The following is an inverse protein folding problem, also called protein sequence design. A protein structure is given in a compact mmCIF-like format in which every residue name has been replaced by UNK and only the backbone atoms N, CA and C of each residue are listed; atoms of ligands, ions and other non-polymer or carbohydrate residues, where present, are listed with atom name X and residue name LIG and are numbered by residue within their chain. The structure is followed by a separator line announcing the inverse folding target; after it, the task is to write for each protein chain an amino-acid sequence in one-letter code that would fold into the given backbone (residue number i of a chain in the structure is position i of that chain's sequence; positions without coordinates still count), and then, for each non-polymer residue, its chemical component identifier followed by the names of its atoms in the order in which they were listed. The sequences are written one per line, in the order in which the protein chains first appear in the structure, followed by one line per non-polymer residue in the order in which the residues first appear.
data_IF_492816824947
#
_entry.id   IF_492816824947
#
_cell.length_a   1.000
_cell.length_b   1.000
_cell.length_c   1.000
_cell.angle_alpha   90.00
_cell.angle_beta   90.00
_cell.angle_gamma   90.00
#
_symmetry.space_group_name_H-M   'P 1'
#
loop_
_entity.id
_entity.type
_entity.pdbx_description
1 polymer ?
#
# COMPACT_ATOMS: atom_id res chain seq x y z
N UNK A 1 34.03 6.73 1.30
CA UNK A 1 33.63 8.43 1.21
C UNK A 1 34.03 8.95 -0.24
N UNK A 2 32.82 8.23 -0.91
CA UNK A 2 33.20 8.69 -2.43
C UNK A 2 32.21 9.56 -2.32
N UNK A 3 32.56 10.10 -3.51
CA UNK A 3 31.50 11.35 -4.05
C UNK A 3 30.81 11.36 -5.46
N UNK A 4 29.88 11.46 -5.23
CA UNK A 4 29.00 10.81 -6.90
C UNK A 4 27.84 12.05 -6.92
N UNK A 5 28.13 12.40 -8.22
CA UNK A 5 27.32 13.79 -8.44
C UNK A 5 26.66 13.38 -10.31
N UNK A 6 25.25 13.67 -10.12
CA UNK A 6 24.62 13.54 -10.98
C UNK A 6 25.05 14.49 -12.09
N UNK A 7 24.29 14.78 -13.45
CA UNK A 7 24.19 15.39 -14.68
C UNK A 7 23.08 16.88 -14.03
N UNK A 8 22.21 17.03 -14.92
CA UNK A 8 21.56 18.14 -15.06
C UNK A 8 20.05 17.29 -15.69
N UNK A 9 20.05 16.36 -15.91
CA UNK A 9 19.22 15.05 -16.81
C UNK A 9 18.56 14.30 -15.30
N UNK A 10 17.82 13.84 -15.88
CA UNK A 10 17.43 12.48 -15.32
C UNK A 10 18.33 11.58 -15.25
N UNK A 11 19.16 11.34 -13.55
CA UNK A 11 19.75 10.16 -13.45
C UNK A 11 19.89 8.94 -12.93
N UNK A 12 20.45 7.96 -12.94
CA UNK A 12 20.12 6.91 -12.06
C UNK A 12 21.58 6.73 -10.90
N UNK A 13 22.11 7.17 -10.28
CA UNK A 13 23.43 7.55 -9.11
C UNK A 13 23.16 6.33 -8.27
N UNK A 14 24.15 5.21 -8.36
CA UNK A 14 24.54 4.11 -7.44
C UNK A 14 25.49 4.20 -6.70
N UNK A 15 25.73 4.28 -5.45
CA UNK A 15 26.95 4.11 -4.86
C UNK A 15 26.97 3.03 -4.56
N UNK A 16 28.22 2.53 -4.05
CA UNK A 16 29.38 1.61 -4.08
C UNK A 16 29.87 0.76 -2.73
N UNK A 17 30.60 -0.09 -2.61
CA UNK A 17 30.69 -0.50 -1.05
C UNK A 17 30.93 1.21 -0.27
N UNK A 18 30.63 1.42 1.15
CA UNK A 18 31.01 2.31 2.10
C UNK A 18 30.52 3.46 2.02
N UNK A 19 30.90 4.24 2.68
CA UNK A 19 29.87 5.68 3.21
C UNK A 19 30.10 6.62 1.59
N UNK A 20 29.21 6.95 1.43
CA UNK A 20 28.70 7.82 -0.02
C UNK A 20 28.47 9.32 0.37
N UNK A 21 28.69 10.02 -0.85
CA UNK A 21 27.85 11.13 -0.53
C UNK A 21 27.51 11.44 -2.57
N UNK A 22 25.48 11.61 -2.80
CA UNK A 22 25.17 11.54 -3.58
C UNK A 22 24.36 12.30 -3.86
N UNK A 23 24.88 13.29 -4.97
CA UNK A 23 23.91 14.85 -5.44
C UNK A 23 23.36 14.72 -7.16
N UNK A 24 22.03 14.49 -6.92
CA UNK A 24 21.37 14.39 -8.11
C UNK A 24 21.10 15.49 -8.98
N UNK A 25 21.09 17.17 -8.51
CA UNK A 25 21.13 18.51 -8.82
C UNK A 25 19.99 18.73 -9.35
N UNK A 26 19.71 18.26 -10.73
CA UNK A 26 18.41 18.78 -11.42
C UNK A 26 17.97 17.17 -12.88
N UNK A 27 17.13 16.97 -12.71
CA UNK A 27 16.45 16.39 -13.19
C UNK A 27 15.45 15.09 -12.19
N UNK A 28 14.61 14.38 -12.78
CA UNK A 28 14.20 13.37 -11.48
C UNK A 28 14.52 12.02 -11.89
N UNK A 29 15.75 12.41 -10.50
CA UNK A 29 16.52 11.27 -10.10
C UNK A 29 16.66 9.92 -9.11
N UNK A 30 16.91 8.63 -9.62
CA UNK A 30 16.65 7.51 -9.29
C UNK A 30 18.30 7.42 -8.18
N UNK A 31 18.36 7.57 -7.22
CA UNK A 31 19.46 7.57 -5.93
C UNK A 31 19.37 6.66 -5.33
N UNK A 32 20.81 5.93 -5.50
CA UNK A 32 20.52 4.44 -4.43
C UNK A 32 21.80 4.58 -3.89
N UNK A 33 22.08 4.74 -2.18
CA UNK A 33 23.37 5.08 -1.57
C UNK A 33 24.03 4.11 -2.00
N UNK A 34 23.87 2.93 -1.84
CA UNK A 34 24.15 1.25 -2.02
C UNK A 34 24.39 0.50 -3.32
N UNK A 35 25.75 -0.31 -2.96
CA UNK A 35 25.26 -0.95 -4.39
C UNK A 35 24.51 -2.14 -4.37
N UNK A 36 23.41 -2.07 -5.19
CA UNK A 36 22.31 -3.53 -4.80
C UNK A 36 22.62 -4.55 -5.42
N UNK A 37 23.65 -4.78 -5.78
CA UNK A 37 24.32 -6.13 -6.58
C UNK A 37 24.87 -6.54 -5.50
N UNK A 38 25.43 -5.89 -3.89
CA UNK A 38 25.76 -6.80 -3.14
C UNK A 38 24.99 -7.64 -1.87
N UNK A 39 25.09 -8.51 -1.70
CA UNK A 39 25.11 -9.53 -0.68
C UNK A 39 24.22 -8.72 0.50
N UNK A 40 24.92 -7.60 0.75
CA UNK A 40 24.86 -7.39 2.25
C UNK A 40 24.82 -5.48 1.73
N UNK A 41 23.94 -4.69 0.95
CA UNK A 41 23.59 -3.52 0.26
C UNK A 41 23.28 -2.63 2.08
N UNK A 42 24.16 -1.52 2.18
CA UNK A 42 24.11 -0.40 3.71
C UNK A 42 24.66 -0.66 4.37
N UNK A 43 25.20 -2.05 4.48
CA UNK A 43 25.69 -3.09 5.85
C UNK A 43 26.99 -2.54 6.11
N UNK A 44 27.07 -1.21 7.50
CA UNK A 44 28.19 -1.04 7.98
C UNK A 44 28.35 0.60 7.22
N UNK A 45 27.13 1.18 6.49
CA UNK A 45 27.18 1.81 5.45
C UNK A 45 26.37 3.45 5.60
N UNK A 46 27.11 4.85 6.20
CA UNK A 46 26.52 6.29 5.75
C UNK A 46 26.26 6.88 4.71
N UNK A 47 25.45 6.91 4.12
CA UNK A 47 25.39 7.55 3.09
C UNK A 47 24.58 8.64 2.91
N UNK A 48 24.71 9.82 2.42
CA UNK A 48 24.40 11.26 2.44
C UNK A 48 23.86 11.52 0.94
N UNK A 49 22.71 11.89 1.14
CA UNK A 49 22.26 11.96 0.06
C UNK A 49 21.04 13.07 -0.09
N UNK A 50 21.32 13.60 -1.63
CA UNK A 50 20.58 15.32 -1.93
C UNK A 50 20.09 14.93 -3.50
N UNK A 51 18.42 14.85 -3.23
CA UNK A 51 18.21 14.88 -4.70
C UNK A 51 18.14 16.42 -5.20
N UNK A 52 17.63 17.58 -5.00
CA UNK A 52 17.94 18.71 -5.50
C UNK A 52 16.45 19.18 -6.01
N UNK A 53 17.03 19.13 -7.39
CA UNK A 53 15.64 19.97 -7.63
C UNK A 53 15.04 18.60 -8.91
N UNK A 54 13.75 18.25 -8.46
CA UNK A 54 13.14 17.32 -9.62
C UNK A 54 11.98 16.56 -8.99
N UNK A 55 11.69 15.46 -9.42
CA UNK A 55 11.16 14.57 -8.67
C UNK A 55 11.56 13.55 -8.49
N UNK A 56 12.64 13.25 -7.29
CA UNK A 56 13.51 12.21 -7.05
C UNK A 56 12.87 10.82 -5.97
N UNK A 57 13.72 10.19 -6.55
CA UNK A 57 13.30 8.54 -5.46
C UNK A 57 14.40 8.24 -4.65
N UNK A 58 14.55 8.53 -3.53
CA UNK A 58 15.02 7.82 -2.68
C UNK A 58 15.30 6.07 -2.40
N UNK A 59 16.09 5.94 -2.54
CA UNK A 59 16.11 4.24 -2.49
C UNK A 59 16.45 3.61 -1.75
N UNK A 60 15.30 2.81 -0.82
CA UNK A 60 16.38 2.24 0.75
C UNK A 60 15.85 0.47 0.44
N UNK A 61 15.47 -0.10 -0.59
CA UNK A 61 15.05 -1.41 -0.56
C UNK A 61 14.48 -1.37 -2.06
N UNK A 62 14.46 -2.88 -2.62
CA UNK A 62 13.99 -3.02 -3.71
C UNK A 62 12.97 -4.07 -3.70
N UNK A 63 12.90 -5.13 -4.82
CA UNK A 63 11.93 -6.30 -4.67
C UNK A 63 12.63 -7.56 -3.56
N UNK A 64 13.89 -7.50 -3.57
CA UNK A 64 14.77 -8.35 -3.24
C UNK A 64 15.40 -8.38 -1.97
N UNK A 65 15.58 -7.01 -1.46
CA UNK A 65 16.19 -6.54 0.23
C UNK A 65 15.90 -5.23 0.48
N UNK A 66 15.48 -4.80 2.20
CA UNK A 66 15.72 -3.82 2.63
C UNK A 66 17.29 -3.25 2.43
N UNK A 67 17.51 -2.36 2.46
CA UNK A 67 18.68 -2.00 2.11
C UNK A 67 19.19 -1.18 3.64
N UNK A 68 20.49 -0.92 4.20
CA UNK A 68 20.87 -0.66 5.79
C UNK A 68 20.34 -1.52 6.63
N UNK A 69 19.46 -2.74 6.40
CA UNK A 69 19.21 -3.42 7.50
C UNK A 69 20.41 -4.71 7.69
N UNK A 70 21.41 -4.68 8.67
CA UNK A 70 22.66 -5.69 8.81
C UNK A 70 21.70 -6.51 9.83
N UNK A 71 20.41 -6.65 9.97
CA UNK A 71 19.98 -7.58 10.96
C UNK A 71 20.30 -7.35 12.84
N UNK A 72 21.24 -6.26 13.08
CA UNK A 72 21.83 -6.17 14.29
C UNK A 72 20.75 -4.91 15.82
N UNK A 73 19.52 -5.92 15.65
CA UNK A 73 18.79 -4.96 16.75
C UNK A 73 18.96 -4.34 17.78
N UNK A 74 20.52 -5.08 18.34
CA UNK A 74 21.09 -4.67 19.88
C UNK A 74 22.05 -3.41 19.44
N UNK A 75 21.89 -3.06 18.24
CA UNK A 75 22.42 -1.42 18.13
C UNK A 75 21.76 0.05 18.06
N UNK A 76 22.33 0.57 17.39
CA UNK A 76 21.51 1.74 17.51
C UNK A 76 21.53 1.84 15.86
N UNK A 77 21.57 1.35 14.83
CA UNK A 77 21.48 1.78 13.39
C UNK A 77 22.26 2.59 12.54
N UNK A 78 23.12 3.00 13.65
CA UNK A 78 23.97 3.88 13.16
C UNK A 78 25.15 4.05 12.40
N UNK A 79 25.34 3.21 12.05
CA UNK A 79 26.07 2.78 11.55
C UNK A 79 26.02 2.22 10.20
N UNK A 80 24.68 2.26 10.06
CA UNK A 80 23.96 1.58 8.42
C UNK A 80 23.01 2.40 8.41
N UNK A 81 23.14 3.71 7.65
CA UNK A 81 21.57 4.40 7.56
C UNK A 81 22.17 5.36 6.15
N UNK A 82 20.66 5.46 5.47
CA UNK A 82 21.26 6.67 4.64
C UNK A 82 20.33 7.79 5.38
N UNK A 83 21.36 9.26 5.27
CA UNK A 83 20.60 10.81 5.41
C UNK A 83 20.05 11.10 4.41
N UNK A 84 19.18 11.45 4.38
CA UNK A 84 18.17 12.30 3.15
C UNK A 84 17.95 13.92 3.38
N UNK A 85 18.78 14.49 2.61
CA UNK A 85 18.59 15.99 3.46
C UNK A 85 17.74 17.20 3.24
N UNK A 86 16.85 16.62 1.87
CA UNK A 86 16.61 17.57 0.69
C UNK A 86 15.02 17.33 0.57
N UNK A 87 14.83 16.27 1.13
CA UNK A 87 13.39 15.40 1.08
C UNK A 87 12.17 16.74 0.69
N UNK A 88 11.81 16.96 -0.73
CA UNK A 88 10.41 17.40 -0.76
C UNK A 88 9.28 16.67 -1.04
N UNK A 89 8.39 16.46 -0.11
CA UNK A 89 6.85 15.66 0.12
C UNK A 89 5.83 15.50 -0.74
N UNK A 90 5.74 16.86 -1.50
CA UNK A 90 5.34 16.67 -3.11
C UNK A 90 5.85 16.64 -4.04
N UNK A 91 6.79 16.22 -3.96
CA UNK A 91 7.35 16.20 -5.23
C UNK A 91 8.44 14.78 -5.19
N UNK A 92 9.17 14.28 -4.45
CA UNK A 92 10.09 13.14 -4.40
C UNK A 92 9.02 12.51 -3.36
N UNK A 93 10.01 11.07 -4.01
CA UNK A 93 9.52 10.09 -2.85
C UNK A 93 10.75 8.90 -2.49
N UNK A 94 10.27 8.09 -1.35
CA UNK A 94 11.05 7.40 -0.98
C UNK A 94 10.89 5.58 -1.35
N UNK A 95 11.52 5.21 -1.65
CA UNK A 95 11.40 3.51 -2.45
C UNK A 95 12.23 2.80 -0.79
N UNK A 96 10.87 1.71 -0.21
CA UNK A 96 10.91 0.61 0.72
C UNK A 96 10.35 -0.60 -0.07
N UNK A 97 11.00 -1.85 0.41
CA UNK A 97 11.11 -3.39 -0.04
C UNK A 97 9.77 -3.55 0.81
N UNK A 98 8.77 -4.20 0.68
CA UNK A 98 8.22 -5.05 1.25
C UNK A 98 6.49 -3.83 1.23
N UNK A 99 6.06 -3.77 2.13
CA UNK A 99 5.36 -2.68 2.69
C UNK A 99 4.89 -1.79 3.61
N UNK A 100 4.29 -0.93 3.70
CA UNK A 100 4.22 -0.13 4.56
C UNK A 100 4.54 -0.44 6.66
N UNK A 101 3.40 -1.32 6.31
CA UNK A 101 3.92 -1.83 8.13
C UNK A 101 5.05 -3.29 8.79
N UNK A 102 5.96 -2.48 7.14
CA UNK A 102 7.17 -3.27 7.23
C UNK A 102 8.05 -2.46 8.21
N UNK A 103 7.46 -1.07 8.02
CA UNK A 103 8.41 -0.03 8.54
C UNK A 103 7.76 0.93 10.04
N UNK A 104 8.68 1.55 10.70
CA UNK A 104 8.04 2.08 11.45
C UNK A 104 8.33 3.98 11.43
N UNK A 105 7.95 4.47 11.52
CA UNK A 105 8.03 6.30 11.51
C UNK A 105 8.39 6.69 13.02
N UNK A 106 9.72 7.09 13.36
CA UNK A 106 9.60 8.14 14.98
C UNK A 106 10.32 9.11 14.71
N UNK A 107 9.68 10.51 15.11
CA UNK A 107 10.62 11.70 15.12
C UNK A 107 11.76 11.72 16.20
N UNK A 108 12.88 11.95 15.37
CA UNK A 108 14.08 12.62 16.29
C UNK A 108 13.90 13.05 17.38
N UNK A 109 14.69 13.31 18.93
CA UNK A 109 14.49 13.04 19.69
C UNK A 109 14.10 14.97 20.40
N UNK A 110 15.20 15.61 19.11
CA UNK A 110 14.88 17.07 19.11
C UNK A 110 13.71 17.51 18.19
N UNK A 111 12.93 16.65 17.59
CA UNK A 111 11.73 16.98 16.49
C UNK A 111 11.94 17.47 15.31
N UNK A 112 13.46 17.31 14.78
CA UNK A 112 13.76 18.29 13.01
C UNK A 112 13.95 17.31 12.35
N UNK A 113 13.69 15.81 12.26
CA UNK A 113 14.03 14.80 11.02
C UNK A 113 13.13 13.77 11.45
N UNK A 114 12.38 13.20 10.68
CA UNK A 114 12.06 11.77 10.64
C UNK A 114 13.13 10.50 10.59
N UNK A 115 12.76 9.64 11.23
CA UNK A 115 13.53 8.61 11.75
C UNK A 115 13.08 7.01 11.24
N UNK A 116 13.49 6.37 10.01
CA UNK A 116 12.54 5.28 8.89
C UNK A 116 13.23 4.07 9.84
N UNK A 117 12.45 3.44 10.41
CA UNK A 117 12.96 1.83 10.91
C UNK A 117 12.42 1.00 10.26
N UNK A 118 13.17 0.20 9.90
CA UNK A 118 12.85 -1.31 9.48
C UNK A 118 12.30 -2.11 10.77
N UNK A 119 10.67 -2.62 10.33
CA UNK A 119 10.54 -4.25 11.42
C UNK A 119 10.27 -5.55 10.33
N UNK A 120 10.57 -5.55 9.17
CA UNK A 120 10.42 -6.46 8.00
C UNK A 120 10.44 -7.91 8.84
N UNK A 121 11.81 -8.10 8.90
CA UNK A 121 12.38 -9.28 9.24
C UNK A 121 12.72 -9.71 10.71
N UNK A 122 12.26 -8.59 11.85
CA UNK A 122 12.31 -9.22 13.51
C UNK A 122 11.30 -8.49 14.15
N UNK A 123 11.55 -8.18 15.84
CA UNK A 123 10.81 -8.26 16.76
C UNK A 123 10.95 -7.18 17.51
N UNK A 124 11.78 -6.43 16.87
CA UNK A 124 12.32 -4.89 17.09
C UNK A 124 12.74 -4.01 16.23
N UNK A 125 12.48 -2.66 16.16
CA UNK A 125 13.15 -2.07 14.81
C UNK A 125 14.62 -1.61 15.01
N UNK A 126 14.54 -1.58 13.51
CA UNK A 126 16.27 -1.23 13.16
C UNK A 126 16.15 0.06 12.55
N UNK A 127 17.23 1.20 12.81
CA UNK A 127 16.96 2.29 11.95
C UNK A 127 17.76 2.19 10.40
N UNK A 128 17.15 2.28 9.20
CA UNK A 128 17.11 2.31 7.70
C UNK A 128 18.05 4.04 7.46
N UNK A 129 17.08 4.64 7.91
CA UNK A 129 17.13 6.36 7.49
C UNK A 129 16.87 7.27 8.07
N UNK A 130 17.18 8.65 8.23
CA UNK A 130 17.19 10.09 8.26
C UNK A 130 16.87 11.12 7.60
N UNK A 131 15.43 11.59 7.92
CA UNK A 131 14.87 12.52 6.85
C UNK A 131 15.18 13.80 7.26
N UNK A 132 15.78 14.56 7.02
CA UNK A 132 16.61 15.79 7.57
C UNK A 132 15.31 17.00 7.22
N UNK A 133 15.04 18.11 8.05
CA UNK A 133 14.47 18.68 8.11
C UNK A 133 12.56 18.51 8.21
N UNK A 134 11.92 17.28 7.73
CA UNK A 134 10.73 16.90 7.00
C UNK A 134 10.19 15.52 8.24
N UNK A 135 9.07 15.91 8.97
CA UNK A 135 8.60 15.52 10.55
C UNK A 135 7.47 14.60 10.00
N UNK A 136 6.61 14.83 9.01
CA UNK A 136 5.08 14.62 8.41
C UNK A 136 4.67 13.53 7.74
N UNK A 137 6.05 12.60 7.45
CA UNK A 137 5.89 11.62 6.84
C UNK A 137 4.63 10.24 7.21
N UNK A 138 4.39 9.85 6.30
CA UNK A 138 3.24 8.61 6.01
C UNK A 138 3.87 7.69 5.21
N UNK A 139 3.57 6.82 6.24
CA UNK A 139 4.26 5.31 5.49
C UNK A 139 3.43 4.57 4.15
N UNK A 140 1.51 5.16 4.23
CA UNK A 140 0.85 5.04 3.72
C UNK A 140 0.23 5.63 2.27
N UNK A 141 0.91 6.95 2.40
CA UNK A 141 1.17 7.93 1.60
C UNK A 141 2.03 7.74 0.59
N UNK A 142 0.86 7.39 -1.22
CA UNK A 142 1.63 7.35 -2.26
C UNK A 142 2.38 8.90 -2.53
N UNK A 143 2.32 9.68 -2.15
CA UNK A 143 3.07 10.79 -2.41
C UNK A 143 4.37 10.84 -1.18
N UNK A 144 4.65 9.92 -0.77
CA UNK A 144 6.01 10.28 0.18
C UNK A 144 6.69 8.88 0.11
N UNK A 145 5.79 7.64 -0.45
CA UNK A 145 6.68 6.33 -0.12
C UNK A 145 6.35 5.66 -1.62
N UNK A 146 6.82 4.63 -2.02
CA UNK A 146 6.85 3.86 -3.04
C UNK A 146 7.18 2.44 -2.58
N UNK A 147 6.81 1.43 -2.54
CA UNK A 147 6.80 -0.34 -2.53
C UNK A 147 6.98 -0.94 -3.91
N UNK A 148 8.24 -1.53 -4.02
CA UNK A 148 8.07 -2.08 -5.37
C UNK A 148 8.14 -4.01 -5.42
N UNK A 149 7.49 -4.38 -6.30
CA UNK A 149 7.20 -5.85 -6.25
C UNK A 149 5.87 -6.24 -5.23
N UNK A 150 5.01 -5.27 -5.20
CA UNK A 150 4.01 -5.54 -5.01
C UNK A 150 3.39 -4.87 -6.46
N UNK A 151 2.66 -5.56 -7.21
CA UNK A 151 2.17 -5.12 -8.35
C UNK A 151 1.40 -3.86 -8.01
N UNK A 152 1.37 -2.56 -7.94
CA UNK A 152 0.68 -1.34 -8.18
C UNK A 152 -0.17 -1.31 -9.27
N UNK A 153 -0.30 -2.60 -9.90
CA UNK A 153 -0.51 -2.54 -11.40
C UNK A 153 -1.95 -3.31 -11.95
N UNK A 154 -2.65 -2.38 -12.32
CA UNK A 154 -3.89 -2.49 -12.29
C UNK A 154 -4.11 -4.25 -13.22
N UNK A 155 -4.91 -5.09 -13.05
CA UNK A 155 -5.01 -6.72 -13.17
C UNK A 155 -6.11 -7.05 -13.87
N UNK A 156 -6.02 -7.08 -15.15
CA UNK A 156 -7.14 -8.34 -15.40
C UNK A 156 -7.28 -9.83 -15.42
N UNK A 157 -7.60 -10.07 -14.17
CA UNK A 157 -8.15 -11.34 -13.83
C UNK A 157 -9.57 -12.01 -14.45
N UNK A 158 -8.97 -13.04 -15.13
CA UNK A 158 -10.29 -13.61 -15.71
C UNK A 158 -10.40 -15.76 -14.98
N UNK A 159 -11.34 -15.68 -14.56
CA UNK A 159 -11.23 -17.05 -14.10
C UNK A 159 -12.00 -18.22 -15.38
N UNK A 160 -11.87 -19.30 -14.73
CA UNK A 160 -13.10 -20.10 -15.79
C UNK A 160 -14.12 -20.78 -15.77
N UNK A 161 -14.08 -22.29 -15.81
CA UNK A 161 -15.37 -22.40 -15.93
C UNK A 161 -15.93 -23.59 -14.84
N UNK A 162 -14.83 -23.58 -14.05
CA UNK A 162 -15.12 -23.84 -12.82
C UNK A 162 -15.14 -22.92 -11.74
N UNK A 163 -15.17 -23.41 -10.72
CA UNK A 163 -15.08 -22.71 -9.25
C UNK A 163 -14.01 -22.30 -8.42
N UNK A 164 -13.72 -20.98 -9.10
CA UNK A 164 -12.43 -20.23 -8.87
C UNK A 164 -12.06 -19.18 -7.79
N UNK A 165 -10.88 -18.99 -7.63
CA UNK A 165 -10.60 -18.35 -6.15
C UNK A 165 -9.49 -17.29 -6.64
N UNK A 166 -10.25 -16.29 -6.92
CA UNK A 166 -9.46 -15.43 -8.22
C UNK A 166 -8.99 -13.98 -6.98
N UNK A 167 -7.78 -13.62 -7.26
CA UNK A 167 -7.00 -12.49 -6.01
C UNK A 167 -6.61 -11.36 -6.57
N UNK A 168 -7.37 -10.29 -6.85
CA UNK A 168 -7.05 -8.94 -7.34
C UNK A 168 -5.47 -8.80 -7.10
N UNK A 169 -4.85 -8.71 -5.64
CA UNK A 169 -3.23 -8.47 -5.16
C UNK A 169 -3.70 -6.64 -4.89
N UNK A 170 -2.65 -5.78 -4.97
CA UNK A 170 -2.94 -4.37 -5.86
C UNK A 170 -3.08 -3.62 -6.32
N UNK A 171 -3.77 -2.50 -6.44
CA UNK A 171 -3.65 -1.77 -7.82
C UNK A 171 -5.40 -1.57 -8.12
N UNK A 172 -5.98 -1.42 -9.16
CA UNK A 172 -7.22 -1.03 -9.56
C UNK A 172 -7.60 -2.30 -10.18
N UNK A 173 -8.11 -3.21 -10.24
CA UNK A 173 -8.29 -4.59 -10.86
C UNK A 173 -9.39 -4.99 -11.67
N UNK A 174 -9.81 -5.66 -12.48
CA UNK A 174 -10.60 -6.06 -13.12
C UNK A 174 -10.78 -7.60 -12.87
N UNK A 175 -11.85 -7.87 -12.12
CA UNK A 175 -11.98 -9.50 -11.73
C UNK A 175 -13.25 -10.02 -12.27
N UNK A 176 -13.05 -11.25 -13.01
CA UNK A 176 -13.96 -12.10 -13.97
C UNK A 176 -13.99 -13.47 -13.45
N UNK A 177 -15.58 -13.42 -12.70
CA UNK A 177 -15.35 -15.07 -12.02
C UNK A 177 -16.21 -16.05 -13.53
N UNK A 178 -16.20 -15.68 -14.34
CA UNK A 178 -17.42 -16.53 -15.75
C UNK A 178 -18.58 -17.71 -15.29
N UNK A 179 -17.82 -18.55 -15.35
CA UNK A 179 -18.97 -19.88 -14.71
C UNK A 179 -18.37 -20.82 -13.36
N UNK A 180 -18.89 -20.58 -12.79
CA UNK A 180 -18.53 -21.48 -11.28
C UNK A 180 -19.12 -20.59 -10.35
N UNK A 181 -18.91 -21.31 -8.88
CA UNK A 181 -19.14 -20.56 -7.46
C UNK A 181 -18.02 -20.28 -7.04
N UNK A 182 -18.07 -19.04 -7.84
CA UNK A 182 -16.32 -18.32 -7.59
C UNK A 182 -16.25 -17.68 -5.82
N UNK A 183 -14.96 -17.55 -5.53
CA UNK A 183 -15.09 -16.41 -4.37
C UNK A 183 -14.47 -15.67 -5.12
N UNK A 184 -14.32 -14.29 -4.86
CA UNK A 184 -13.66 -13.13 -5.90
C UNK A 184 -13.01 -12.34 -4.48
N UNK A 185 -12.12 -12.05 -4.29
CA UNK A 185 -11.35 -10.84 -4.02
C UNK A 185 -10.21 -10.08 -4.78
N UNK A 186 -10.99 -8.49 -4.46
CA UNK A 186 -10.70 -7.41 -5.20
C UNK A 186 -9.28 -7.03 -4.65
N UNK A 187 -8.80 -7.30 -3.49
CA UNK A 187 -7.62 -7.08 -2.95
C UNK A 187 -6.23 -7.94 -2.66
N UNK A 188 -5.13 -7.46 -2.04
CA UNK A 188 -4.49 -8.66 -1.12
C UNK A 188 -4.74 -8.61 0.04
N UNK A 189 -5.29 -9.95 0.38
CA UNK A 189 -5.95 -10.24 1.49
C UNK A 189 -4.64 -10.42 2.90
N UNK A 190 -3.36 -10.54 2.73
CA UNK A 190 -2.42 -10.94 3.03
C UNK A 190 -1.83 -9.29 3.45
N UNK A 191 -2.23 -8.06 2.70
CA UNK A 191 -2.00 -6.62 2.73
C UNK A 191 -2.29 -6.74 4.59
N UNK A 192 -1.83 -5.72 5.36
CA UNK A 192 -2.58 -4.98 6.43
C UNK A 192 -3.21 -4.13 6.11
N UNK A 193 -3.09 -3.60 4.74
CA UNK A 193 -4.23 -2.10 4.45
C UNK A 193 -4.94 -2.91 3.24
N UNK A 194 -5.64 -4.01 3.00
CA UNK A 194 -6.26 -4.30 2.00
C UNK A 194 -7.33 -3.48 1.06
N UNK A 195 -7.13 -3.07 -0.36
CA UNK A 195 -8.26 -2.18 -0.37
C UNK A 195 -7.68 -0.92 -0.53
N UNK A 196 -6.95 -0.59 0.16
CA UNK A 196 -6.57 1.04 0.60
C UNK A 196 -5.93 1.54 -0.78
N UNK A 197 -6.37 2.54 -1.57
CA UNK A 197 -6.29 3.36 -2.80
C UNK A 197 -6.81 2.77 -3.70
N UNK A 198 -7.39 1.55 -3.49
CA UNK A 198 -7.74 0.27 -4.65
C UNK A 198 -9.10 0.58 -5.34
N UNK A 199 -9.38 1.07 -6.26
CA UNK A 199 -11.03 0.80 -6.73
C UNK A 199 -11.06 -0.42 -7.75
N UNK A 200 -11.66 -1.58 -7.55
CA UNK A 200 -11.94 -2.96 -7.99
C UNK A 200 -12.95 -3.04 -8.73
N UNK A 201 -13.13 -3.41 -9.68
CA UNK A 201 -14.52 -3.57 -10.93
C UNK A 201 -14.26 -5.32 -10.82
N UNK A 202 -15.51 -5.35 -10.26
CA UNK A 202 -15.62 -7.43 -9.75
C UNK A 202 -17.14 -8.00 -10.83
N UNK A 203 -17.09 -8.86 -11.62
CA UNK A 203 -18.15 -9.97 -11.90
C UNK A 203 -17.92 -11.01 -11.19
N UNK A 204 -19.15 -11.01 -10.84
CA UNK A 204 -19.14 -12.89 -10.45
C UNK A 204 -19.72 -13.77 -11.63
N UNK A 205 -20.32 -13.04 -12.69
CA UNK A 205 -21.26 -13.51 -13.80
C UNK A 205 -22.27 -15.13 -13.35
N UNK A 206 -21.70 -16.27 -13.49
CA UNK A 206 -23.06 -17.09 -13.68
C UNK A 206 -22.30 -18.43 -12.54
N UNK A 207 -23.03 -18.50 -11.65
CA UNK A 207 -23.21 -19.28 -10.53
C UNK A 207 -22.93 -19.01 -8.88
N UNK A 208 -22.67 -19.57 -8.20
CA UNK A 208 -23.42 -18.92 -6.68
C UNK A 208 -21.86 -18.57 -5.89
N UNK A 209 -22.10 -16.90 -6.17
CA UNK A 209 -20.46 -16.18 -6.29
C UNK A 209 -20.28 -15.90 -4.71
N UNK A 210 -19.18 -15.54 -4.13
CA UNK A 210 -19.02 -15.03 -3.04
C UNK A 210 -17.93 -13.54 -3.56
N UNK A 211 -18.39 -12.39 -2.81
CA UNK A 211 -17.48 -10.98 -3.11
C UNK A 211 -17.41 -10.75 -1.84
N UNK A 212 -15.77 -11.07 -1.54
CA UNK A 212 -15.47 -11.02 -0.15
C UNK A 212 -14.73 -9.54 -0.22
N UNK A 213 -15.52 -8.73 1.09
CA UNK A 213 -15.14 -7.12 1.24
C UNK A 213 -14.75 -7.38 2.56
N UNK A 214 -13.86 -8.12 3.42
CA UNK A 214 -13.49 -8.28 4.66
C UNK A 214 -13.56 -9.87 5.01
N UNK A 215 -12.65 -9.87 6.58
CA UNK A 215 -12.08 -11.26 7.10
C UNK A 215 -12.31 -11.52 8.16
N UNK A 216 -11.55 -12.66 8.99
CA UNK A 216 -11.83 -12.38 10.11
C UNK A 216 -10.86 -11.78 11.32
N UNK A 217 -10.00 -10.98 9.86
CA UNK A 217 -9.17 -9.79 10.76
C UNK A 217 -9.14 -8.48 10.67
N UNK A 218 -10.53 -8.08 9.36
CA UNK A 218 -9.90 -6.64 8.93
C UNK A 218 -11.21 -7.06 7.84
N UNK A 219 -11.90 -5.56 7.87
CA UNK A 219 -12.34 -4.81 6.81
C UNK A 219 -12.04 -4.45 6.04
N UNK A 220 -11.85 -4.89 4.35
CA UNK A 220 -11.47 -4.18 3.08
C UNK A 220 -11.50 -3.16 2.74
N UNK A 221 -10.74 -2.28 1.86
CA UNK A 221 -11.05 -1.25 1.47
C UNK A 221 -11.79 0.30 1.98
N UNK A 222 -10.89 -0.21 3.72
CA UNK A 222 -11.40 0.90 4.94
C UNK A 222 -9.86 1.53 5.31
N UNK A 223 -9.81 2.78 4.80
CA UNK A 223 -7.91 3.76 5.05
C UNK A 223 -8.56 4.15 6.25
N UNK A 224 -9.58 4.54 6.98
CA UNK A 224 -9.70 5.10 7.88
C UNK A 224 -9.44 6.41 7.93
N UNK A 225 -9.86 6.87 6.99
CA UNK A 225 -9.98 8.19 6.56
C UNK A 225 -11.51 8.96 6.81
N UNK A 226 -11.73 9.43 7.93
CA UNK A 226 -13.40 9.89 8.03
C UNK A 226 -13.12 11.39 7.81
N UNK A 227 -12.32 11.95 6.62
CA UNK A 227 -12.50 12.83 5.84
C UNK A 227 -12.49 13.20 3.83
N UNK A 228 -12.61 11.55 3.82
CA UNK A 228 -12.97 11.85 2.01
C UNK A 228 -14.25 11.21 2.02
N UNK A 229 -14.51 10.80 0.63
CA UNK A 229 -15.87 10.43 0.40
C UNK A 229 -15.62 8.67 0.17
N UNK A 230 -14.75 8.07 0.54
CA UNK A 230 -14.39 6.59 0.26
C UNK A 230 -14.58 6.38 -1.44
N UNK A 231 -13.99 7.22 -2.07
CA UNK A 231 -14.50 7.42 -3.33
C UNK A 231 -13.27 6.51 -4.34
N UNK A 232 -12.09 6.63 -3.51
CA UNK A 232 -10.58 6.06 -4.04
C UNK A 232 -10.12 4.90 -3.27
N UNK A 233 -11.21 4.46 -2.91
CA UNK A 233 -10.41 2.74 -2.33
C UNK A 233 -12.13 1.94 -1.75
N UNK A 234 -12.76 1.09 -3.12
CA UNK A 234 -14.08 0.78 -3.06
C UNK A 234 -14.25 -0.45 -4.11
N UNK A 235 -14.48 -1.55 -3.63
CA UNK A 235 -15.38 -2.27 -4.58
C UNK A 235 -16.87 -2.21 -5.24
N UNK A 236 -16.25 -2.27 -6.89
CA UNK A 236 -17.77 -2.13 -7.50
C UNK A 236 -17.87 -3.44 -8.15
N UNK A 237 -19.36 -3.97 -7.51
CA UNK A 237 -19.50 -5.15 -7.39
C UNK A 237 -21.27 -4.91 -8.92
N UNK A 238 -20.56 -5.36 -10.26
CA UNK A 238 -21.60 -5.26 -11.41
C UNK A 238 -23.05 -6.28 -11.50
N UNK A 239 -22.82 -7.51 -11.19
CA UNK A 239 -23.55 -8.58 -12.03
C UNK A 239 -24.47 -9.15 -10.37
N UNK A 240 -23.87 -8.85 -8.66
CA UNK A 240 -24.70 -9.33 -8.03
C UNK A 240 -26.27 -10.05 -8.02
N UNK A 241 -26.43 -11.05 -8.06
CA UNK A 241 -27.66 -12.07 -8.25
C UNK A 241 -28.37 -12.19 -6.85
N UNK A 242 -28.87 -11.24 -5.99
CA UNK A 242 -29.56 -11.74 -4.56
C UNK A 242 -29.82 -12.66 -4.28
N UNK A 243 -30.20 -13.73 -5.03
CA UNK A 243 -30.73 -14.86 -4.51
C UNK A 243 -30.09 -16.45 -4.52
N UNK A 244 -28.84 -16.03 -4.93
CA UNK A 244 -27.51 -16.75 -5.41
C UNK A 244 -26.27 -16.47 -4.57
N UNK A 245 -25.86 -15.38 -4.98
CA UNK A 245 -24.57 -14.74 -4.57
C UNK A 245 -24.84 -14.10 -3.54
N UNK A 246 -23.25 -13.92 -2.60
CA UNK A 246 -22.94 -13.20 -1.27
C UNK A 246 -22.10 -12.51 -0.90
N UNK A 247 -22.18 -11.14 -0.12
CA UNK A 247 -20.78 -10.54 -0.32
C UNK A 247 -20.53 -11.01 1.45
N UNK A 248 -19.26 -11.12 1.70
CA UNK A 248 -18.55 -11.13 2.94
C UNK A 248 -18.32 -10.34 3.39
N UNK A 249 -18.63 -9.90 5.07
CA UNK A 249 -18.00 -8.94 5.39
C UNK A 249 -17.51 -9.33 6.88
N UNK A 250 -16.75 -8.56 7.55
CA UNK A 250 -15.80 -9.16 8.78
C UNK A 250 -16.99 -8.34 10.02
N UNK A 251 -17.13 -8.87 11.14
CA UNK A 251 -17.58 -8.18 12.08
C UNK A 251 -19.04 -9.19 12.10
N UNK A 252 -20.27 -8.13 12.13
CA UNK A 252 -21.71 -8.42 12.13
C UNK A 252 -22.31 -6.97 11.39
N UNK A 253 -23.55 -7.28 11.41
CA UNK A 253 -24.61 -6.10 10.49
C UNK A 253 -24.53 -4.92 10.72
N UNK A 254 -24.53 -4.65 12.44
CA UNK A 254 -24.43 -3.33 12.84
C UNK A 254 -23.24 -2.79 12.87
N UNK A 255 -21.91 -3.30 12.27
CA UNK A 255 -20.90 -2.79 11.74
C UNK A 255 -21.12 -1.91 10.49
N UNK A 256 -22.35 -2.25 10.03
CA UNK A 256 -22.06 -1.36 8.80
C UNK A 256 -23.55 -0.92 8.14
N UNK A 257 -23.64 0.27 7.38
CA UNK A 257 -24.98 0.84 6.77
C UNK A 257 -25.32 0.73 5.08
N UNK A 258 -26.29 0.43 4.76
CA UNK A 258 -26.64 0.76 3.35
C UNK A 258 -27.11 1.76 2.93
N UNK A 259 -26.98 2.32 1.80
CA UNK A 259 -27.36 3.92 1.45
C UNK A 259 -27.57 3.43 -0.11
N UNK A 260 -28.91 4.40 -0.40
CA UNK A 260 -29.48 4.57 -2.04
C UNK A 260 -27.78 5.45 -2.67
N UNK A 261 -27.69 5.01 -3.62
CA UNK A 261 -27.19 6.30 -4.29
C UNK A 261 -28.02 7.40 -5.02
N UNK A 262 -27.57 9.04 -5.15
CA UNK A 262 -28.00 9.94 -5.31
C UNK A 262 -29.02 9.63 -6.21
N UNK A 263 -29.12 9.22 -7.57
CA UNK A 263 -29.97 8.86 -8.57
C UNK A 263 -30.73 7.57 -8.57
N UNK A 264 -30.53 6.62 -6.82
CA UNK A 264 -31.38 5.40 -7.04
C UNK A 264 -30.99 4.09 -7.64
N UNK A 265 -29.56 3.88 -8.59
CA UNK A 265 -28.86 2.87 -9.38
C UNK A 265 -28.46 1.84 -8.76
N UNK A 266 -27.62 2.45 -7.66
CA UNK A 266 -26.64 1.36 -6.45
C UNK A 266 -27.47 1.59 -5.37
N UNK A 267 -27.14 0.03 -4.04
CA UNK A 267 -26.43 0.67 -3.33
C UNK A 267 -25.31 0.59 -2.94
N UNK A 268 -24.86 0.95 -2.05
CA UNK A 268 -23.62 1.45 -1.15
C UNK A 268 -24.08 0.81 -0.12
N UNK A 269 -22.56 0.69 0.32
CA UNK A 269 -22.05 -0.13 1.56
C UNK A 269 -20.83 0.57 2.26
N UNK A 270 -21.24 0.39 3.32
CA UNK A 270 -20.63 1.97 4.48
C UNK A 270 -20.00 0.81 6.22
N UNK A 271 -18.96 1.03 6.09
CA UNK A 271 -18.14 0.67 7.02
C UNK A 271 -18.76 1.62 8.23
N UNK A 272 -18.89 1.11 8.89
CA UNK A 272 -19.22 1.61 10.75
C UNK A 272 -18.54 1.11 11.98
N UNK A 273 -17.55 0.07 11.39
CA UNK A 273 -17.06 -0.45 12.64
C UNK A 273 -16.10 0.84 13.23
N UNK A 274 -16.08 0.96 14.53
CA UNK A 274 -14.47 1.57 15.09
C UNK A 274 -14.78 3.34 14.84
N UNK A 275 -15.47 3.86 13.64
CA UNK A 275 -15.37 5.41 13.24
C UNK A 275 -16.35 6.53 13.93
N UNK A 276 -16.26 8.06 14.02
CA UNK A 276 -16.84 8.93 14.24
C UNK A 276 -17.91 9.18 12.78
N UNK A 277 -17.32 8.29 11.66
CA UNK A 277 -18.17 8.48 10.57
C UNK A 277 -18.25 7.23 9.54
N UNK A 278 -18.99 7.45 8.77
CA UNK A 278 -18.77 6.27 7.58
C UNK A 278 -18.08 5.84 6.46
N UNK A 279 -17.45 4.81 6.02
CA UNK A 279 -16.51 5.01 5.42
C UNK A 279 -17.06 4.04 3.86
N UNK A 280 -17.09 4.84 2.92
CA UNK A 280 -17.47 3.57 1.59
C UNK A 280 -16.97 2.74 1.12
N UNK A 281 -17.28 1.72 1.15
CA UNK A 281 -16.10 0.43 1.00
C UNK A 281 -16.61 -0.31 -0.59
N UNK A 282 -18.02 -0.36 -0.68
CA UNK A 282 -18.24 -1.29 -1.59
C UNK A 282 -19.51 -0.30 -2.66
N UNK A 283 -19.68 -0.62 -3.77
CA UNK A 283 -21.00 -0.04 -4.28
C UNK A 283 -21.41 -1.12 -5.61
N UNK A 284 -22.85 -1.75 -4.92
CA UNK A 284 -23.50 -3.02 -5.78
C UNK A 284 -24.71 -2.62 -7.02
N UNK A 285 -24.14 -2.50 -8.10
CA UNK A 285 -24.66 -1.61 -9.17
C UNK A 285 -26.00 -2.66 -9.33
N UNK A 286 -27.29 -1.73 -10.13
CA UNK A 286 -28.22 -1.99 -10.43
C UNK A 286 -28.79 -2.93 -9.54
N UNK A 287 -28.49 -2.62 -8.49
CA UNK A 287 -29.47 -3.55 -7.09
C UNK A 287 -29.92 -2.69 -6.09
N UNK A 288 -30.64 -2.45 -5.54
CA UNK A 288 -31.30 -1.57 -4.09
C UNK A 288 -32.40 -1.90 -3.30
N UNK A 289 -31.92 -2.90 -3.20
CA UNK A 289 -32.67 -3.35 -2.17
C UNK A 289 -32.14 -4.72 -0.78
N UNK A 290 -31.04 -4.39 -0.84
CA UNK A 290 -29.51 -4.78 0.26
C UNK A 290 -30.28 -4.65 1.64
N UNK A 291 -30.18 -6.45 2.11
CA UNK A 291 -30.46 -5.59 3.61
C UNK A 291 -29.45 -7.28 4.65
N UNK A 292 -29.14 -6.48 5.07
CA UNK A 292 -27.63 -6.59 6.11
C UNK A 292 -27.93 -7.80 6.88
N UNK A 293 -29.35 -8.14 7.29
CA UNK A 293 -30.11 -9.43 8.24
C UNK A 293 -30.36 -10.25 7.11
N UNK A 294 -30.16 -9.76 5.62
CA UNK A 294 -31.05 -11.53 4.80
C UNK A 294 -29.13 -12.35 4.68
N UNK A 295 -29.75 -13.26 4.09
CA UNK A 295 -29.16 -14.26 3.22
C UNK A 295 -27.75 -13.90 2.19
N UNK A 296 -28.10 -12.77 1.37
CA UNK A 296 -27.02 -11.73 1.32
C UNK A 296 -25.80 -11.89 1.04
N UNK A 297 -25.45 -11.61 2.11
CA UNK A 297 -24.81 -11.41 3.60
C UNK A 297 -23.81 -12.34 4.29
N UNK A 298 -22.66 -12.87 3.99
CA UNK A 298 -22.32 -13.15 5.28
C UNK A 298 -21.04 -12.73 6.07
N UNK A 299 -21.22 -12.92 7.92
CA UNK A 299 -20.48 -11.84 8.27
C UNK A 299 -19.51 -12.85 8.68
N UNK A 300 -18.54 -12.75 9.18
CA UNK A 300 -17.12 -13.32 9.62
C UNK A 300 -16.38 -12.82 10.90
#
# INVERSE_FOLDING_TARGET
DEEIIGTHQNDTLIGNEGNDQITGRQGNDLLIGVNPDSNTPGRGEVDDIWGNRGTDIFVLGDEDAVYYDDGQTNTTGAEDLAVIYDFEPNRDRIQLHGNADDYQLQLSQNQQHTQIFSIANQNQPELIAQVQNYTDLVLDNSQHFQYPGLSTEDEEIIGTHQNDTLIGNEGNDQITGRQGNDLLIGVNPDSNTPGRGEVDDIWGNRGTDIFVLGDEDAVYYNDGQTNTTGAEDLAVIYDFEPNRDRIQLHGNADDYQLQLSQNQQHTQIFSIANQNQPELIAQVQNYTDLVLNSDQFNFV
#
